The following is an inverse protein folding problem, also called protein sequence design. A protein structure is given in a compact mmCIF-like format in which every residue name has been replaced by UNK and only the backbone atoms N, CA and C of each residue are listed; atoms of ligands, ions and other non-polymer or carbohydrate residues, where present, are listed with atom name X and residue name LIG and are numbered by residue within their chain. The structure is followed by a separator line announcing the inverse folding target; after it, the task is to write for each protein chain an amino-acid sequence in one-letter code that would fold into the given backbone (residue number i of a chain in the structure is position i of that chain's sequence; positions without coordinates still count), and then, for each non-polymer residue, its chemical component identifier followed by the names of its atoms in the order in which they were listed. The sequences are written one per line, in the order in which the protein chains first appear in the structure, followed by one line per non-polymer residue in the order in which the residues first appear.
data_IF_945245336239
#
_entry.id   IF_945245336239
#
_cell.length_a   1.000
_cell.length_b   1.000
_cell.length_c   1.000
_cell.angle_alpha   90.00
_cell.angle_beta   90.00
_cell.angle_gamma   90.00
#
_symmetry.space_group_name_H-M   'P 1'
#
loop_
_entity.id
_entity.type
_entity.pdbx_description
1 polymer ?
#
# COMPACT_ATOMS: atom_id res chain seq x y z
N UNK A 1 -9.06 15.74 -9.87
CA UNK A 1 -9.24 15.44 -8.57
C UNK A 1 -8.38 14.50 -7.91
N UNK A 2 -7.71 15.05 -7.26
CA UNK A 2 -6.64 13.73 -6.63
C UNK A 2 -6.68 13.30 -6.01
N UNK A 3 -7.10 12.12 -5.72
CA UNK A 3 -7.75 10.75 -4.22
C UNK A 3 -6.32 10.52 -3.33
N UNK A 4 -6.50 11.32 -2.72
CA UNK A 4 -5.37 11.08 -1.37
C UNK A 4 -5.03 9.46 -1.16
N UNK A 5 -5.64 8.77 -1.07
CA UNK A 5 -5.78 7.76 -1.42
C UNK A 5 -5.77 6.64 -2.44
N UNK A 6 -5.48 5.48 -2.30
CA UNK A 6 -4.92 4.39 -3.13
C UNK A 6 -6.06 2.80 -3.11
N UNK A 7 -6.25 2.29 -4.06
CA UNK A 7 -6.90 0.89 -3.66
C UNK A 7 -5.91 -0.21 -3.73
N UNK A 8 -5.96 -1.24 -3.56
CA UNK A 8 -5.49 -2.32 -3.70
C UNK A 8 -4.92 -2.50 -5.15
N UNK A 9 -5.59 -2.40 -6.19
CA UNK A 9 -5.38 -2.41 -7.40
C UNK A 9 -4.28 -1.19 -7.98
N UNK A 10 -4.94 -0.02 -7.51
CA UNK A 10 -3.61 1.09 -7.94
C UNK A 10 -2.63 0.99 -7.04
N UNK A 11 -2.71 0.77 -6.06
CA UNK A 11 -1.25 0.38 -5.05
C UNK A 11 -0.28 -0.07 -6.19
N UNK A 12 -0.84 -2.11 -6.46
CA UNK A 12 -0.48 -2.68 -7.38
C UNK A 12 0.28 -2.11 -8.39
N UNK A 13 -0.28 -1.85 -9.50
CA UNK A 13 -0.26 -1.27 -10.77
C UNK A 13 1.00 -0.13 -10.47
N UNK A 14 0.98 0.88 -9.34
CA UNK A 14 2.07 2.04 -9.03
C UNK A 14 3.43 1.15 -8.82
N UNK A 15 3.57 0.08 -8.31
CA UNK A 15 5.05 -0.89 -7.39
C UNK A 15 4.67 -1.93 -8.67
N UNK A 16 4.13 -2.39 -9.79
CA UNK A 16 4.15 -3.18 -10.67
C UNK A 16 3.90 -4.93 -10.20
N UNK A 17 3.31 -4.55 -8.57
CA UNK A 17 3.20 -6.00 -8.03
C UNK A 17 1.64 -6.57 -8.82
N UNK A 18 1.80 -8.08 -8.59
CA UNK A 18 0.29 -8.37 -8.26
C UNK A 18 -0.46 -8.42 -7.34
N UNK A 19 -1.72 -7.77 -7.71
CA UNK A 19 -2.73 -8.00 -6.54
C UNK A 19 -3.18 -8.84 -5.48
N UNK A 20 -2.88 -10.45 -6.17
CA UNK A 20 -2.67 -11.16 -5.29
C UNK A 20 -1.75 -11.28 -4.53
N UNK A 21 -0.14 -10.88 -4.77
CA UNK A 21 0.57 -10.66 -3.78
C UNK A 21 0.50 -9.62 -2.81
N UNK A 22 -0.20 -8.59 -3.40
CA UNK A 22 -0.70 -7.16 -2.33
C UNK A 22 -1.66 -8.09 -1.31
N UNK A 23 -2.54 -8.75 -1.39
CA UNK A 23 -3.13 -9.14 -0.83
C UNK A 23 -2.58 -10.10 0.47
N UNK A 24 -1.71 -11.13 -0.10
CA UNK A 24 -1.16 -11.94 0.61
C UNK A 24 -0.29 -11.09 1.25
N UNK A 25 0.57 -10.02 1.35
CA UNK A 25 1.46 -9.65 2.00
C UNK A 25 0.54 -9.16 3.13
N UNK A 26 -0.29 -8.45 2.46
CA UNK A 26 -1.47 -7.59 4.04
C UNK A 26 -1.94 -8.24 4.93
N UNK A 27 -1.69 -9.76 4.66
CA UNK A 27 -2.30 -11.04 5.99
C UNK A 27 -0.86 -11.56 6.26
N UNK A 28 -0.28 -11.80 5.38
CA UNK A 28 1.24 -12.61 5.67
C UNK A 28 2.53 -11.62 5.80
N UNK A 29 2.70 -10.84 5.58
CA UNK A 29 3.67 -10.06 5.47
C UNK A 29 3.38 -8.50 5.77
N UNK A 30 2.89 -8.12 6.68
CA UNK A 30 2.35 -6.63 7.07
C UNK A 30 3.60 -5.56 6.64
N UNK A 31 4.82 -6.11 7.19
CA UNK A 31 5.75 -5.25 7.37
C UNK A 31 6.38 -4.34 5.91
N UNK A 32 5.86 -5.35 4.84
CA UNK A 32 6.89 -5.61 3.31
C UNK A 32 5.65 -4.38 2.92
N UNK A 33 4.79 -3.94 3.26
CA UNK A 33 3.88 -2.88 3.02
C UNK A 33 3.96 -1.50 3.48
N UNK A 34 3.62 -0.33 2.47
CA UNK A 34 3.21 0.74 3.27
C UNK A 34 1.96 0.92 4.54
N UNK A 35 1.85 1.40 5.36
CA UNK A 35 0.66 1.20 6.36
C UNK A 35 -0.61 1.32 5.65
N UNK A 36 -1.73 0.64 5.92
CA UNK A 36 -2.87 0.94 5.33
C UNK A 36 -3.56 0.64 6.34
N UNK A 37 -5.39 1.41 5.90
CA UNK A 37 -6.13 1.48 6.58
C UNK A 37 -7.71 0.37 6.02
N UNK A 38 -8.22 -0.04 6.76
CA UNK A 38 -9.44 -0.94 6.59
C UNK A 38 -10.31 0.08 6.66
N UNK A 39 -11.34 0.15 5.63
CA UNK A 39 -12.52 0.98 5.57
C UNK A 39 -13.95 -0.08 5.29
N UNK A 40 -14.12 -0.76 6.19
CA UNK A 40 -15.10 -1.77 6.11
C UNK A 40 -14.38 -2.59 5.91
N UNK A 41 -14.72 -3.78 4.55
CA UNK A 41 -13.97 -4.38 4.08
C UNK A 41 -12.81 -4.05 2.89
N UNK A 42 -12.95 -2.88 2.81
CA UNK A 42 -11.88 -2.71 1.74
C UNK A 42 -10.81 -1.63 2.50
N UNK A 43 -9.40 -2.06 1.82
CA UNK A 43 -8.15 -1.98 1.94
C UNK A 43 -7.58 -0.58 1.07
N UNK A 44 -7.26 0.54 1.46
CA UNK A 44 -6.73 1.84 1.07
C UNK A 44 -5.11 1.74 2.15
N UNK A 45 -4.18 2.78 0.90
CA UNK A 45 -3.28 3.29 1.37
C UNK A 45 -3.42 4.64 1.28
N UNK A 46 -2.68 5.66 2.05
CA UNK A 46 -2.63 7.16 2.29
C UNK A 46 -1.44 7.19 1.40
N UNK A 47 -1.54 8.13 0.24
CA UNK A 47 -0.29 8.75 -0.05
C UNK A 47 0.90 8.83 0.65
N UNK A 48 0.55 10.25 1.90
CA UNK A 48 0.95 10.31 3.08
C UNK A 48 2.16 9.13 3.28
N UNK A 49 1.26 7.71 3.33
CA UNK A 49 1.92 7.13 4.62
C UNK A 49 2.98 5.89 3.31
N UNK A 50 2.47 5.90 1.73
CA UNK A 50 3.74 5.28 0.92
C UNK A 50 4.67 6.14 0.70
N UNK A 51 4.81 7.37 0.74
CA UNK A 51 5.71 8.57 0.93
C UNK A 51 7.04 7.97 2.58
N UNK A 52 6.19 8.07 3.63
CA UNK A 52 6.94 7.84 4.80
C UNK A 52 7.46 6.38 4.39
N UNK A 53 7.17 5.34 3.90
CA UNK A 53 7.35 3.95 3.63
C UNK A 53 8.76 4.07 3.08
N UNK A 54 8.15 5.04 1.44
CA UNK A 54 9.32 4.77 0.48
C UNK A 54 10.73 5.61 1.02
N UNK A 55 10.85 6.94 1.95
CA UNK A 55 11.48 7.43 3.05
C UNK A 55 12.27 6.41 3.82
N UNK A 56 12.03 5.65 4.82
CA UNK A 56 12.34 4.36 5.49
C UNK A 56 12.59 3.29 4.53
N UNK A 57 12.48 3.19 3.33
CA UNK A 57 13.33 2.27 2.74
C UNK A 57 14.52 2.69 2.04
N UNK A 58 14.50 3.75 1.58
CA UNK A 58 15.67 4.13 0.71
C UNK A 58 16.79 4.88 2.05
N UNK A 59 16.29 4.85 3.20
CA UNK A 59 17.72 5.41 4.36
C UNK A 59 17.89 3.94 5.02
N UNK A 60 17.93 2.59 3.72
CA UNK A 60 18.35 1.58 4.27
C UNK A 60 19.02 0.75 3.38
#
# INVERSE_FOLDING_TARGET
MTSSVLTIDEFAKLYSLNVATVRSNITRNPDALPRFMRIGRAIRFRKSDIQQWEEHQMAK
#
